data_IF_555688483981
#
_entry.id   IF_555688483981
#
_cell.length_a   1.000
_cell.length_b   1.000
_cell.length_c   1.000
_cell.angle_alpha   90.00
_cell.angle_beta   90.00
_cell.angle_gamma   90.00
#
_symmetry.space_group_name_H-M   'P 1'
#
loop_
_entity.id
_entity.type
_entity.pdbx_description
1 polymer ?
#
# COMPACT_ATOMS: atom_id res chain seq x y z
N UNK A 1 18.27 -23.56 12.77
CA UNK A 1 19.11 -22.74 12.49
C UNK A 1 17.52 -21.81 11.38
N UNK A 2 16.79 -20.81 12.36
CA UNK A 2 16.34 -19.68 10.92
C UNK A 2 17.32 -19.32 9.73
N UNK A 3 16.90 -19.54 8.42
CA UNK A 3 17.36 -19.06 7.26
C UNK A 3 17.29 -17.49 7.41
N UNK A 4 17.87 -16.94 7.17
CA UNK A 4 17.86 -15.33 7.20
C UNK A 4 17.03 -14.59 6.12
N UNK A 5 15.83 -13.79 6.04
CA UNK A 5 14.61 -13.63 5.16
C UNK A 5 14.93 -12.57 4.85
N UNK A 6 15.78 -12.69 3.72
CA UNK A 6 15.59 -11.24 2.48
C UNK A 6 14.43 -10.83 2.48
N UNK A 7 14.27 -9.50 2.38
CA UNK A 7 13.22 -8.43 2.02
C UNK A 7 13.44 -7.31 1.31
N UNK A 8 12.61 -7.10 0.10
CA UNK A 8 12.50 -6.35 -0.73
C UNK A 8 12.72 -4.84 -0.75
N UNK A 9 13.66 -4.29 -1.38
CA UNK A 9 14.14 -2.94 -0.98
C UNK A 9 13.13 -1.93 -1.36
N UNK A 10 12.97 -1.24 -0.81
CA UNK A 10 12.30 -0.16 -1.21
C UNK A 10 13.29 1.41 -1.70
N UNK A 11 12.49 1.89 -2.51
CA UNK A 11 13.44 3.17 -2.83
C UNK A 11 14.78 2.68 -3.59
N UNK A 12 15.13 1.46 -3.44
CA UNK A 12 16.67 1.12 -4.43
C UNK A 12 17.56 1.99 -4.37
N UNK A 13 16.87 2.63 -5.82
CA UNK A 13 17.16 3.07 -6.60
C UNK A 13 17.85 4.98 -6.40
N UNK A 14 17.07 5.56 -5.63
CA UNK A 14 16.88 6.93 -4.84
C UNK A 14 18.22 6.48 -3.54
N UNK A 15 18.08 5.60 -2.74
CA UNK A 15 19.11 5.38 -1.94
C UNK A 15 20.69 5.55 -2.20
N UNK A 16 20.71 4.90 -4.03
CA UNK A 16 21.81 4.45 -4.43
C UNK A 16 22.37 6.43 -5.25
N UNK A 17 21.38 7.00 -5.51
CA UNK A 17 21.66 8.55 -5.88
C UNK A 17 22.05 8.92 -5.01
N UNK A 18 20.91 9.08 -3.24
CA UNK A 18 21.48 9.77 -2.37
C UNK A 18 23.25 9.30 -1.92
N UNK A 19 23.18 8.20 -2.03
CA UNK A 19 24.72 7.86 -1.31
C UNK A 19 25.46 8.31 -2.26
N UNK A 20 25.78 8.16 -3.28
CA UNK A 20 26.44 9.12 -4.52
C UNK A 20 26.31 10.90 -4.50
N UNK A 21 25.04 11.28 -4.08
CA UNK A 21 25.29 12.48 -3.86
C UNK A 21 25.83 13.09 -2.53
N UNK A 22 26.37 12.18 -1.60
CA UNK A 22 26.66 12.79 -0.34
C UNK A 22 28.11 12.34 -0.16
N UNK A 23 28.70 11.12 -1.28
CA UNK A 23 29.99 11.37 -1.71
C UNK A 23 30.39 12.47 -2.04
N UNK A 24 29.70 13.37 -2.93
CA UNK A 24 29.80 14.06 -4.05
C UNK A 24 29.97 15.45 -3.55
N UNK A 25 29.21 15.58 -2.24
CA UNK A 25 28.59 17.44 -1.84
C UNK A 25 28.67 17.25 0.20
N UNK A 26 28.90 16.51 0.49
CA UNK A 26 28.85 16.74 1.81
C UNK A 26 30.27 16.39 2.09
N UNK A 27 30.67 17.43 3.61
CA UNK A 27 32.03 17.54 4.09
C UNK A 27 32.96 16.22 4.23
N UNK A 28 32.50 15.19 4.61
CA UNK A 28 32.90 13.66 5.18
C UNK A 28 32.54 12.55 4.60
N UNK A 29 31.58 13.11 3.20
CA UNK A 29 30.93 12.02 2.48
C UNK A 29 29.84 11.50 3.00
N UNK A 30 29.66 11.81 3.99
CA UNK A 30 28.21 11.39 5.23
C UNK A 30 26.94 12.54 5.34
N UNK A 31 26.20 11.60 5.22
CA UNK A 31 24.47 12.51 5.71
C UNK A 31 25.25 13.58 6.77
N UNK A 32 24.41 14.70 6.90
CA UNK A 32 24.06 15.65 8.41
C UNK A 32 22.43 16.03 8.17
N UNK A 33 22.60 17.10 9.16
CA UNK A 33 21.01 17.63 9.09
C UNK A 33 20.66 18.36 7.97
N UNK A 34 21.60 19.04 7.29
CA UNK A 34 21.16 19.55 6.27
C UNK A 34 21.33 18.83 4.55
N UNK A 35 21.79 17.28 4.64
CA UNK A 35 21.83 16.85 3.48
C UNK A 35 20.38 16.56 3.10
N UNK A 36 19.33 16.04 3.75
CA UNK A 36 18.25 15.67 2.60
C UNK A 36 17.50 17.15 2.40
N UNK A 37 17.48 18.70 2.13
CA UNK A 37 17.04 19.78 1.47
C UNK A 37 18.11 19.72 0.70
N UNK A 38 19.28 19.79 0.64
CA UNK A 38 20.51 19.89 -0.19
C UNK A 38 20.25 18.51 -1.16
N UNK A 39 20.13 17.52 -1.02
CA UNK A 39 19.48 16.61 -1.90
C UNK A 39 18.16 16.65 -2.24
N UNK A 40 17.41 16.97 -2.23
CA UNK A 40 16.02 17.56 -2.81
C UNK A 40 15.89 18.96 -3.71
N UNK A 41 17.01 19.85 -3.15
CA UNK A 41 17.50 20.89 -4.76
C UNK A 41 18.11 20.56 -5.41
N UNK A 42 19.53 19.58 -5.45
CA UNK A 42 19.43 18.68 -6.34
C UNK A 42 18.63 17.54 -7.24
N UNK A 43 17.79 16.94 -6.71
CA UNK A 43 17.26 15.75 -7.17
C UNK A 43 16.29 17.15 -7.94
N UNK A 44 15.21 17.51 -7.56
CA UNK A 44 14.93 18.85 -8.21
C UNK A 44 15.54 18.91 -9.79
N UNK A 45 16.62 19.74 -9.31
CA UNK A 45 17.00 20.36 -10.58
C UNK A 45 17.80 19.44 -12.18
N UNK A 46 17.91 17.83 -11.30
CA UNK A 46 18.30 17.15 -12.30
C UNK A 46 17.60 16.05 -12.87
N UNK A 47 16.55 15.99 -12.12
CA UNK A 47 16.00 14.35 -12.12
C UNK A 47 14.46 14.80 -12.20
N UNK A 48 14.01 15.34 -11.36
CA UNK A 48 12.15 16.27 -11.83
C UNK A 48 12.14 16.54 -13.13
N UNK A 49 11.26 15.33 -13.85
CA UNK A 49 10.55 16.00 -15.02
C UNK A 49 9.03 15.59 -15.20
N UNK A 50 8.76 15.23 -14.35
CA UNK A 50 6.96 14.77 -13.61
C UNK A 50 6.83 14.98 -12.62
N UNK A 51 5.03 14.76 -12.18
CA UNK A 51 4.43 14.70 -10.75
C UNK A 51 4.91 13.80 -9.87
N UNK A 52 5.26 12.29 -10.89
CA UNK A 52 5.72 10.94 -10.14
C UNK A 52 7.40 11.17 -9.84
N UNK A 53 8.07 11.93 -10.50
CA UNK A 53 9.17 12.10 -9.56
C UNK A 53 9.33 12.70 -8.30
N UNK A 54 8.47 13.93 -8.37
CA UNK A 54 8.53 15.17 -7.63
C UNK A 54 7.61 14.42 -6.13
N UNK A 55 6.87 13.17 -6.21
CA UNK A 55 6.21 12.55 -5.33
C UNK A 55 6.97 11.62 -4.85
N UNK A 56 7.73 10.80 -5.96
CA UNK A 56 8.71 9.62 -4.80
C UNK A 56 9.74 10.34 -4.49
N UNK A 57 10.57 11.84 -5.01
CA UNK A 57 11.67 12.18 -4.06
C UNK A 57 11.11 12.95 -2.89
N UNK A 58 9.30 13.62 -2.50
CA UNK A 58 8.91 13.60 -1.04
C UNK A 58 8.94 12.31 -0.46
N UNK A 59 8.43 11.21 -0.66
CA UNK A 59 8.29 10.51 -0.23
C UNK A 59 10.06 9.68 0.69
N UNK A 60 10.90 10.09 -0.03
CA UNK A 60 11.98 9.03 0.30
C UNK A 60 12.47 9.96 0.94
N UNK A 61 12.56 11.45 0.65
CA UNK A 61 12.88 12.38 2.01
C UNK A 61 12.32 12.04 3.29
N UNK A 62 11.07 12.05 3.33
CA UNK A 62 10.20 11.74 4.35
C UNK A 62 10.88 10.10 5.59
N UNK A 63 10.94 9.51 3.93
CA UNK A 63 12.13 8.09 4.32
C UNK A 63 13.00 8.28 5.07
N UNK A 64 13.77 8.85 4.63
CA UNK A 64 14.94 9.70 5.57
C UNK A 64 14.95 10.49 6.91
N UNK A 65 13.66 11.10 6.83
CA UNK A 65 12.92 11.46 8.15
C UNK A 65 12.36 10.90 9.17
N UNK A 66 12.50 9.41 9.03
CA UNK A 66 11.41 8.75 9.98
C UNK A 66 10.37 8.71 9.88
N UNK A 67 9.44 9.45 8.81
CA UNK A 67 8.20 10.04 8.82
C UNK A 67 7.28 8.78 7.74
N UNK A 68 7.82 7.77 7.22
CA UNK A 68 7.05 6.57 6.48
C UNK A 68 7.14 5.17 7.57
N UNK A 69 6.03 4.63 7.39
CA UNK A 69 5.44 3.70 7.75
C UNK A 69 6.12 2.36 6.98
N UNK A 70 7.28 1.57 7.82
CA UNK A 70 7.37 -0.04 6.87
C UNK A 70 6.69 -0.82 7.13
N UNK A 71 5.70 -1.16 6.71
CA UNK A 71 5.23 -3.17 6.62
C UNK A 71 6.02 -3.86 6.05
N UNK A 72 6.80 -5.19 6.91
CA UNK A 72 7.10 -6.16 6.20
C UNK A 72 6.32 -7.76 6.77
N UNK A 73 6.17 -7.69 5.11
CA UNK A 73 5.38 -8.77 5.09
C UNK A 73 5.92 -10.33 5.65
N UNK A 74 4.91 -10.68 6.68
CA UNK A 74 5.64 -12.09 6.86
C UNK A 74 5.54 -13.35 5.76
N UNK A 75 4.29 -13.48 5.03
CA UNK A 75 4.13 -14.50 4.60
C UNK A 75 3.80 -13.43 2.99
N UNK A 76 4.75 -14.39 1.43
CA UNK A 76 4.82 -13.77 0.08
C UNK A 76 3.03 -14.02 -0.33
N UNK A 77 2.56 -14.91 0.24
CA UNK A 77 0.80 -15.65 -0.32
C UNK A 77 0.36 -14.53 0.09
N UNK A 78 0.36 -13.28 1.26
CA UNK A 78 -0.58 -12.76 1.12
C UNK A 78 -0.74 -11.24 0.06
N UNK A 79 0.18 -11.53 -0.84
CA UNK A 79 0.32 -10.38 -1.86
C UNK A 79 -0.74 -11.16 -3.24
N UNK A 80 -0.22 -12.49 -3.17
CA UNK A 80 -1.43 -12.52 -4.36
C UNK A 80 -3.15 -12.53 -3.65
N UNK A 81 -3.09 -12.91 -2.24
CA UNK A 81 -4.52 -12.57 -1.86
C UNK A 81 -4.79 -11.32 -2.49
N UNK A 82 -3.83 -10.22 -1.90
CA UNK A 82 -4.00 -8.72 -2.00
C UNK A 82 -4.55 -8.37 -3.24
N UNK A 83 -3.73 -8.97 -4.52
CA UNK A 83 -4.07 -8.85 -6.10
C UNK A 83 -5.30 -9.42 -6.48
N UNK A 84 -5.82 -10.73 -5.65
CA UNK A 84 -6.98 -11.19 -6.05
C UNK A 84 -8.52 -11.09 -5.51
N UNK A 85 -8.42 -10.25 -4.98
CA UNK A 85 -9.52 -9.88 -3.73
C UNK A 85 -10.57 -8.40 -4.92
N UNK A 86 -11.28 -8.64 -5.01
CA UNK A 86 -12.24 -7.50 -5.37
C UNK A 86 -12.18 -5.99 -4.47
N UNK A 87 -11.89 -4.84 -5.37
CA UNK A 87 -12.08 -3.88 -4.63
C UNK A 87 -13.91 -3.49 -4.30
N UNK A 88 -14.66 -3.14 -3.16
CA UNK A 88 -15.77 -3.24 -3.01
C UNK A 88 -15.88 -2.23 -2.56
N UNK A 89 -15.21 -1.16 -1.73
CA UNK A 89 -15.59 -0.41 -0.78
C UNK A 89 -14.32 0.77 -0.80
N UNK A 90 -14.47 2.18 -1.56
CA UNK A 90 -13.25 2.86 -1.49
C UNK A 90 -13.56 4.13 -0.50
N UNK A 91 -14.91 3.97 0.02
CA UNK A 91 -15.11 5.25 1.37
C UNK A 91 -14.68 4.78 2.20
N UNK A 92 -14.45 2.90 3.16
CA UNK A 92 -13.98 2.94 3.99
C UNK A 92 -12.63 3.33 3.88
N UNK A 93 -11.40 3.32 2.73
CA UNK A 93 -10.60 3.37 2.59
C UNK A 93 -10.40 5.16 2.59
N UNK A 94 -11.02 5.69 2.14
CA UNK A 94 -10.81 7.25 2.26
C UNK A 94 -11.18 7.34 4.05
N UNK A 95 -12.18 6.73 4.49
CA UNK A 95 -12.00 7.07 5.96
C UNK A 95 -11.30 6.76 7.04
N UNK A 96 -10.47 5.16 6.50
CA UNK A 96 -8.96 5.36 7.26
C UNK A 96 -8.34 5.93 7.01
N UNK A 97 -7.99 6.93 6.06
CA UNK A 97 -6.91 7.94 5.66
C UNK A 97 -7.02 9.32 6.11
N UNK A 98 -8.14 9.68 6.17
CA UNK A 98 -9.03 10.28 7.40
C UNK A 98 -8.23 10.46 8.73
N UNK A 99 -8.36 8.78 9.18
CA UNK A 99 -8.29 8.80 10.90
C UNK A 99 -6.75 8.92 11.28
N UNK A 100 -6.07 8.27 9.85
CA UNK A 100 -4.51 7.90 10.59
C UNK A 100 -3.96 8.92 9.68
N UNK A 101 -4.00 9.53 8.76
CA UNK A 101 -3.27 10.41 7.71
C UNK A 101 -2.68 11.58 8.18
N UNK A 102 -1.81 12.45 7.18
CA UNK A 102 -1.44 13.78 7.79
C UNK A 102 -1.85 14.74 7.05
N UNK A 103 -2.28 16.58 7.53
CA UNK A 103 -2.38 17.06 6.58
C UNK A 103 -1.02 17.72 5.73
N UNK A 104 -1.41 18.15 4.35
CA UNK A 104 -0.20 17.95 3.77
C UNK A 104 -0.68 19.06 2.23
N UNK A 105 -0.10 19.90 2.10
CA UNK A 105 -0.25 20.23 0.65
C UNK A 105 -0.08 19.31 -0.33
N UNK A 106 -0.95 19.52 -1.23
CA UNK A 106 -0.83 18.55 -2.48
C UNK A 106 -0.64 19.52 -3.86
N UNK A 107 -0.57 18.70 -4.74
CA UNK A 107 -0.57 19.27 -6.01
C UNK A 107 -2.04 18.84 -6.30
N UNK A 108 -2.96 19.77 -7.44
CA UNK A 108 -4.07 19.36 -7.54
C UNK A 108 -4.29 18.70 -9.55
N UNK A 109 -2.85 19.25 -9.84
CA UNK A 109 -2.42 19.51 -11.17
C UNK A 109 -1.01 18.68 -11.48
N UNK A 110 -1.33 18.05 -13.08
CA UNK A 110 0.21 17.46 -13.19
C UNK A 110 1.40 18.39 -13.53
N UNK A 111 0.89 19.76 -13.84
CA UNK A 111 1.64 20.41 -14.35
C UNK A 111 2.13 21.44 -12.69
N UNK A 112 1.92 20.88 -11.78
CA UNK A 112 2.29 21.63 -10.36
C UNK A 112 2.04 22.84 -9.82
N UNK A 113 1.06 23.47 -11.01
CA UNK A 113 0.77 24.47 -10.72
C UNK A 113 -0.62 24.89 -9.87
N UNK A 114 -1.29 24.17 -9.57
CA UNK A 114 -2.67 24.61 -8.33
C UNK A 114 -2.32 23.49 -7.08
N UNK A 115 -2.13 24.43 -5.90
CA UNK A 115 -1.80 23.74 -4.32
C UNK A 115 -3.13 23.69 -3.79
N UNK A 116 -3.48 22.95 -3.67
CA UNK A 116 -4.20 22.71 -2.22
C UNK A 116 -4.68 21.32 -1.15
N UNK A 117 -5.06 21.58 0.14
CA UNK A 117 -5.40 20.82 0.85
C UNK A 117 -5.18 19.51 1.15
N UNK A 118 -4.44 18.90 1.32
CA UNK A 118 -5.42 17.05 1.60
C UNK A 118 -4.84 16.10 2.68
N UNK A 119 -5.28 15.12 2.83
CA UNK A 119 -4.57 14.65 4.10
C UNK A 119 -3.92 13.32 3.19
N UNK A 120 -2.34 12.66 3.45
CA UNK A 120 -1.66 12.10 2.71
C UNK A 120 -1.27 10.76 4.00
N UNK A 121 -1.04 9.99 3.56
CA UNK A 121 -0.91 8.69 4.20
C UNK A 121 0.29 7.55 3.46
N UNK A 122 1.72 7.28 4.09
CA UNK A 122 2.23 6.88 3.04
C UNK A 122 2.79 5.93 3.95
N UNK A 123 3.10 4.24 2.44
CA UNK A 123 3.94 2.86 3.64
C UNK A 123 4.89 3.15 2.57
N UNK A 124 6.16 1.96 3.03
CA UNK A 124 7.10 1.41 2.67
C UNK A 124 7.14 0.03 3.02
N UNK A 125 6.39 -0.93 1.50
CA UNK A 125 5.63 -2.37 1.34
C UNK A 125 7.23 -3.63 1.25
N UNK A 126 7.59 -3.76 2.65
CA UNK A 126 8.45 -4.90 2.08
C UNK A 126 8.04 -6.47 1.87
N UNK A 127 8.27 -6.88 1.35
CA UNK A 127 8.06 -8.73 0.92
C UNK A 127 9.10 -9.59 0.95
N UNK A 128 8.87 -10.56 1.51
CA UNK A 128 9.85 -11.77 1.54
C UNK A 128 10.54 -12.22 0.61
N UNK A 129 11.77 -12.75 0.42
CA UNK A 129 12.53 -13.23 -0.80
C UNK A 129 11.90 -12.33 -2.37
N UNK A 130 11.82 -11.27 -2.21
CA UNK A 130 11.77 -9.98 -3.43
C UNK A 130 12.55 -9.50 -3.58
N UNK A 131 13.18 -8.96 -4.37
CA UNK A 131 14.30 -8.17 -4.62
C UNK A 131 13.98 -6.96 -4.50
N UNK A 132 12.35 -6.38 -4.77
CA UNK A 132 11.62 -5.23 -4.80
C UNK A 132 10.76 -5.06 -4.01
N UNK A 133 10.25 -3.94 -3.13
CA UNK A 133 9.27 -3.68 -2.65
C UNK A 133 8.37 -3.22 -3.11
N UNK A 134 7.21 -2.53 -2.51
CA UNK A 134 6.73 -1.09 -3.11
C UNK A 134 6.37 -0.29 -2.24
N UNK A 135 6.30 1.13 -2.65
CA UNK A 135 5.97 2.36 -2.30
C UNK A 135 4.81 2.81 -2.35
N UNK A 136 3.85 3.24 -0.99
CA UNK A 136 2.19 3.58 -1.50
C UNK A 136 2.45 5.11 -1.00
N UNK A 137 1.43 5.75 -1.51
CA UNK A 137 0.74 7.27 -0.83
C UNK A 137 -0.34 7.14 -1.45
N UNK A 138 -1.18 7.73 -0.54
CA UNK A 138 -2.62 7.21 -0.38
C UNK A 138 -3.26 9.23 0.03
N UNK A 139 -3.21 9.93 -1.40
CA UNK A 139 -3.24 11.46 -1.36
C UNK A 139 -4.90 11.72 -1.19
N UNK A 140 -5.37 12.12 -0.16
CA UNK A 140 -7.22 12.32 -0.22
C UNK A 140 -6.91 13.88 -0.74
N UNK A 141 -7.75 14.87 -1.09
CA UNK A 141 -7.98 16.05 -1.71
C UNK A 141 -9.25 16.51 -0.87
N UNK A 142 -8.97 17.53 -0.23
CA UNK A 142 -9.83 18.26 0.49
C UNK A 142 -11.00 18.55 -0.33
N UNK A 143 -10.84 19.46 -1.93
CA UNK A 143 -11.72 20.15 -2.70
C UNK A 143 -12.41 19.18 -3.58
N UNK A 144 -12.15 18.04 -3.88
CA UNK A 144 -12.77 16.86 -4.58
C UNK A 144 -13.44 15.57 -3.85
N UNK A 145 -12.13 15.07 -2.46
CA UNK A 145 -12.75 14.30 -1.88
C UNK A 145 -12.68 13.01 -3.01
N UNK A 146 -11.67 13.32 -3.67
CA UNK A 146 -10.93 12.31 -4.64
C UNK A 146 -9.58 11.56 -4.24
N UNK A 147 -9.50 10.46 -3.80
CA UNK A 147 -8.06 9.41 -3.68
C UNK A 147 -7.55 9.61 -4.65
N UNK A 148 -5.92 9.73 -4.61
CA UNK A 148 -4.95 9.48 -5.52
C UNK A 148 -3.80 8.47 -4.60
N UNK A 149 -3.46 7.38 -5.62
CA UNK A 149 -2.89 6.09 -4.94
C UNK A 149 -1.62 6.70 -5.88
N UNK A 150 -0.33 7.15 -5.47
CA UNK A 150 1.06 6.91 -5.76
C UNK A 150 1.23 6.08 -5.77
N UNK A 151 2.15 4.59 -6.78
CA UNK A 151 3.01 3.41 -6.93
C UNK A 151 4.40 3.49 -7.02
N UNK A 152 5.16 3.32 -6.35
CA UNK A 152 6.39 2.64 -7.38
C UNK A 152 6.85 1.65 -6.20
N UNK A 153 7.39 0.95 -7.61
CA UNK A 153 8.39 -0.12 -7.85
C UNK A 153 9.17 -0.44 -8.30
N UNK A 154 10.57 -0.43 -8.12
CA UNK A 154 11.60 -0.96 -8.79
C UNK A 154 11.82 0.50 -9.45
N UNK A 155 11.71 0.46 -10.79
CA UNK A 155 11.95 1.44 -11.91
C UNK A 155 10.47 2.25 -11.86
N UNK A 156 9.47 1.33 -11.73
CA UNK A 156 8.10 2.05 -11.92
C UNK A 156 7.27 2.81 -11.19
N UNK A 157 7.08 4.15 -11.84
CA UNK A 157 6.15 4.69 -10.76
C UNK A 157 5.11 5.66 -11.53
N UNK A 158 3.77 5.48 -10.88
CA UNK A 158 2.58 6.16 -11.62
C UNK A 158 1.86 6.32 -10.67
N UNK A 159 0.43 7.32 -10.61
CA UNK A 159 -0.78 7.32 -10.16
C UNK A 159 -1.77 6.60 -10.43
N UNK A 160 -2.98 6.10 -9.52
CA UNK A 160 -3.75 6.00 -9.85
C UNK A 160 -5.39 6.68 -9.07
N UNK A 161 -6.29 7.23 -9.63
CA UNK A 161 -7.48 7.92 -9.44
C UNK A 161 -8.37 7.15 -8.73
N UNK A 162 -8.88 7.41 -7.88
CA UNK A 162 -10.96 6.67 -7.44
C UNK A 162 -11.24 6.78 -8.52
N UNK A 163 -11.60 8.17 -9.20
CA UNK A 163 -12.82 8.27 -9.99
C UNK A 163 -12.28 7.33 -10.76
N UNK A 164 -11.19 6.91 -11.59
CA UNK A 164 -10.92 5.41 -12.29
C UNK A 164 -10.90 4.29 -12.07
N UNK A 165 -10.72 4.29 -10.89
CA UNK A 165 -11.07 3.03 -10.01
C UNK A 165 -12.63 2.72 -10.00
N UNK A 166 -13.32 3.91 -10.12
CA UNK A 166 -15.10 3.65 -9.88
C UNK A 166 -15.73 3.45 -10.88
N UNK A 167 -15.27 4.23 -12.26
CA UNK A 167 -15.39 4.11 -13.72
C UNK A 167 -15.34 2.82 -13.86
N UNK A 168 -14.71 2.23 -13.67
CA UNK A 168 -13.87 0.83 -14.24
C UNK A 168 -13.79 0.86 -15.67
N UNK A 169 -13.66 1.55 -16.26
CA UNK A 169 -13.19 2.44 -17.45
C UNK A 169 -11.52 2.31 -18.02
N UNK A 170 -10.89 3.30 -17.26
CA UNK A 170 -9.66 3.49 -17.33
C UNK A 170 -8.55 2.45 -17.41
N UNK A 171 -7.49 3.10 -17.97
CA UNK A 171 -6.02 1.92 -18.16
C UNK A 171 -5.92 1.19 -17.25
N UNK A 172 -6.09 1.54 -15.51
CA UNK A 172 -6.21 0.50 -14.76
C UNK A 172 -6.87 -0.72 -15.30
N UNK A 173 -7.60 -0.63 -15.79
CA UNK A 173 -8.46 -2.26 -16.33
C UNK A 173 -8.13 -2.89 -17.41
N UNK A 174 -7.13 -2.24 -18.24
CA UNK A 174 -6.80 -2.78 -19.79
C UNK A 174 -5.48 -3.18 -19.54
N UNK A 175 -4.32 -3.05 -18.11
CA UNK A 175 -2.88 -3.42 -18.04
C UNK A 175 -3.62 -4.32 -16.64
N UNK A 176 -3.13 -5.30 -16.60
CA UNK A 176 -3.19 -6.09 -15.93
C UNK A 176 -2.33 -6.16 -14.85
N UNK A 177 -1.37 -5.88 -14.57
CA UNK A 177 -0.24 -5.68 -13.63
C UNK A 177 -0.71 -4.28 -12.80
N UNK A 178 -1.41 -3.22 -13.51
CA UNK A 178 -1.49 -1.99 -13.18
C UNK A 178 -3.00 -2.26 -12.16
N UNK A 179 -3.62 -3.15 -12.67
CA UNK A 179 -4.86 -3.26 -11.86
C UNK A 179 -4.23 -4.63 -10.04
N UNK A 180 -3.62 -5.23 -10.81
CA UNK A 180 -3.05 -6.24 -9.74
C UNK A 180 -2.44 -5.30 -8.71
N UNK A 181 -1.67 -4.42 -8.81
CA UNK A 181 -0.93 -3.34 -8.15
C UNK A 181 -1.76 -2.13 -7.33
N UNK A 182 -3.08 -2.07 -8.02
CA UNK A 182 -3.97 -1.30 -7.47
C UNK A 182 -4.76 -2.28 -6.61
N UNK A 183 -5.25 -3.42 -6.89
CA UNK A 183 -6.08 -4.07 -5.65
C UNK A 183 -5.06 -4.00 -4.50
N UNK A 184 -3.16 -4.68 -4.63
CA UNK A 184 -2.44 -4.41 -3.73
C UNK A 184 -3.24 -3.66 -2.71
N UNK A 185 -2.55 -2.43 -3.25
CA UNK A 185 -2.56 -0.51 -2.93
C UNK A 185 -3.66 -0.45 -1.70
N UNK A 186 -5.17 -1.45 -2.39
CA UNK A 186 -6.27 -0.91 -1.67
C UNK A 186 -6.65 -2.11 -0.78
N UNK A 187 -6.54 -3.31 -1.13
CA UNK A 187 -6.63 -4.16 0.11
C UNK A 187 -5.69 -4.54 0.95
N UNK A 188 -4.21 -4.09 1.12
CA UNK A 188 -3.51 -3.82 2.42
C UNK A 188 -4.65 -2.76 2.82
N UNK A 189 -4.87 -2.14 2.80
CA UNK A 189 -5.28 -0.69 3.76
C UNK A 189 -6.32 -1.46 4.35
N UNK A 190 -6.76 -2.37 4.05
CA UNK A 190 -8.29 -2.69 4.11
C UNK A 190 -8.12 -3.68 5.36
N UNK A 191 -7.34 -4.56 4.77
CA UNK A 191 -6.87 -5.31 5.24
C UNK A 191 -6.10 -5.28 6.95
N UNK A 192 -5.70 -4.29 7.18
CA UNK A 192 -5.07 -3.62 8.14
C UNK A 192 -5.98 -2.95 8.95
N UNK A 193 -6.79 -2.78 8.63
CA UNK A 193 -8.16 -1.91 8.96
C UNK A 193 -9.04 -2.80 9.92
N UNK A 194 -9.57 -3.87 8.72
CA UNK A 194 -10.36 -5.41 8.79
C UNK A 194 -9.68 -6.05 10.78
N UNK A 195 -7.84 -6.18 10.37
CA UNK A 195 -7.31 -7.21 11.47
C UNK A 195 -6.30 -6.19 11.95
N UNK A 196 -6.25 -5.95 12.73
CA UNK A 196 -5.35 -4.46 13.26
C UNK A 196 -4.32 -5.32 13.81
N UNK A 197 -4.84 -6.36 14.28
CA UNK A 197 -4.31 -7.18 15.68
C UNK A 197 -3.18 -8.22 14.92
N UNK A 198 -3.43 -7.77 13.54
CA UNK A 198 -2.34 -8.34 12.32
C UNK A 198 -1.04 -7.84 12.50
N UNK A 199 -1.04 -6.49 12.63
CA UNK A 199 -0.39 -5.37 12.40
C UNK A 199 0.87 -5.25 13.35
N UNK A 200 1.55 -5.35 13.72
CA UNK A 200 2.55 -5.94 14.75
C UNK A 200 3.77 -4.81 15.20
N UNK A 201 4.05 -3.91 15.70
CA UNK A 201 5.30 -3.07 16.30
C UNK A 201 6.92 -4.15 15.85
N UNK A 202 7.43 -3.64 15.09
CA UNK A 202 9.19 -3.68 15.16
C UNK A 202 9.53 -4.61 13.78
N UNK A 203 10.68 -4.79 13.25
CA UNK A 203 11.17 -4.67 12.63
C UNK A 203 10.75 -6.69 12.78
N UNK A 204 11.03 -7.68 11.56
CA UNK A 204 11.39 -9.11 11.90
C UNK A 204 12.64 -9.12 12.44
N UNK A 205 12.63 -10.15 13.17
CA UNK A 205 14.19 -10.99 13.59
C UNK A 205 14.89 -10.79 12.78
N UNK A 206 16.32 -9.99 12.82
CA UNK A 206 16.84 -9.81 11.75
C UNK A 206 17.12 -8.24 11.30
N UNK A 207 15.78 -7.07 10.75
CA UNK A 207 16.30 -5.77 10.48
C UNK A 207 16.11 -5.32 10.86
N UNK A 208 17.32 -4.11 11.21
CA UNK A 208 17.44 -3.26 12.06
C UNK A 208 16.96 -1.86 11.38
N UNK A 209 15.50 -1.38 11.95
CA UNK A 209 15.05 0.09 11.20
C UNK A 209 13.86 0.79 12.01
N UNK A 210 14.08 1.97 11.87
CA UNK A 210 13.17 2.52 13.05
C UNK A 210 11.73 3.00 12.68
N UNK A 211 10.27 3.03 13.28
CA UNK A 211 9.32 3.53 12.55
C UNK A 211 8.84 1.84 11.50
N UNK A 212 8.85 0.72 12.01
CA UNK A 212 8.31 -0.37 11.50
C UNK A 212 7.50 -1.62 12.09
N UNK A 213 6.78 -2.35 11.40
CA UNK A 213 5.56 -3.44 11.91
C UNK A 213 5.89 -4.12 11.16
N UNK A 214 5.37 -5.68 11.37
CA UNK A 214 5.19 -6.53 10.63
C UNK A 214 3.55 -6.71 10.43
N UNK A 215 3.35 -7.75 9.37
CA UNK A 215 2.05 -7.97 8.99
C UNK A 215 1.88 -9.54 9.15
N UNK A 216 1.19 -9.84 9.52
CA UNK A 216 0.83 -11.38 10.10
C UNK A 216 -0.22 -11.26 8.81
N UNK A 217 -0.71 -13.02 8.23
CA UNK A 217 -1.69 -13.10 7.79
C UNK A 217 -2.77 -13.75 8.95
N UNK A 218 -4.13 -13.77 8.48
CA UNK A 218 -5.38 -13.94 9.57
C UNK A 218 -5.76 -15.26 8.90
N UNK A 219 -5.94 -16.13 10.25
CA UNK A 219 -6.61 -17.52 10.01
C UNK A 219 -7.78 -17.46 8.67
N UNK A 220 -8.41 -16.41 9.20
CA UNK A 220 -9.86 -16.16 8.29
C UNK A 220 -9.25 -16.02 7.06
N UNK A 221 -8.31 -15.25 6.61
CA UNK A 221 -7.90 -15.69 5.31
C UNK A 221 -7.29 -16.96 4.57
N UNK A 222 -6.64 -17.67 5.73
CA UNK A 222 -5.46 -18.62 5.40
C UNK A 222 -6.66 -19.76 4.79
N UNK A 223 -7.88 -19.80 5.38
CA UNK A 223 -9.14 -20.64 4.61
C UNK A 223 -9.06 -20.22 3.62
N UNK A 224 -9.16 -19.41 3.00
CA UNK A 224 -9.44 -18.90 1.69
C UNK A 224 -8.92 -19.11 0.82
N UNK A 225 -6.99 -19.09 0.63
CA UNK A 225 -5.87 -19.59 0.09
C UNK A 225 -6.09 -20.58 0.08
N UNK A 226 -6.25 -21.76 1.21
CA UNK A 226 -5.57 -23.08 0.69
C UNK A 226 -6.70 -23.16 0.07
N UNK A 227 -8.20 -23.00 0.12
CA UNK A 227 -9.34 -23.55 -0.77
C UNK A 227 -9.20 -23.48 -2.20
N UNK A 228 -8.95 -22.25 -2.60
CA UNK A 228 -8.38 -21.57 -4.06
C UNK A 228 -7.21 -22.52 -4.51
N UNK A 229 -6.70 -23.11 -4.38
CA UNK A 229 -5.47 -23.90 -4.89
C UNK A 229 -6.00 -25.44 -5.01
N UNK A 230 -7.42 -25.85 -4.62
CA UNK A 230 -8.15 -26.86 -5.41
C UNK A 230 -8.83 -26.66 -6.36
N UNK A 231 -8.74 -26.92 -7.54
CA UNK A 231 -9.36 -26.35 -8.53
C UNK A 231 -10.69 -27.21 -8.83
N UNK A 232 -11.40 -26.84 -8.40
CA UNK A 232 -12.98 -27.57 -8.71
C UNK A 232 -14.26 -26.26 -8.47
N UNK A 233 -14.41 -26.48 -10.17
CA UNK A 233 -15.42 -25.46 -10.50
C UNK A 233 -16.73 -25.86 -10.15
N UNK A 234 -17.45 -25.59 -9.23
CA UNK A 234 -19.02 -25.55 -9.03
C UNK A 234 -19.49 -24.90 -7.71
N UNK A 235 -20.62 -24.79 -7.10
CA UNK A 235 -21.49 -24.27 -7.83
C UNK A 235 -21.50 -22.90 -7.72
N UNK A 236 -21.52 -21.47 -8.26
CA UNK A 236 -21.49 -19.82 -7.99
C UNK A 236 -21.25 -19.27 -6.09
N UNK A 237 -19.62 -19.87 -5.96
CA UNK A 237 -18.89 -19.59 -5.32
C UNK A 237 -18.49 -17.56 -5.19
N UNK A 238 -19.41 -17.44 -4.30
CA UNK A 238 -19.00 -15.79 -4.19
C UNK A 238 -17.98 -15.25 -3.32
N UNK A 239 -16.38 -14.81 -4.25
CA UNK A 239 -15.15 -15.22 -3.41
C UNK A 239 -15.24 -13.62 -2.44
N UNK A 240 -14.99 -14.16 -1.39
CA UNK A 240 -14.74 -13.60 0.01
C UNK A 240 -14.03 -11.83 -0.75
N UNK A 241 -14.33 -10.93 0.40
CA UNK A 241 -13.93 -9.21 0.02
C UNK A 241 -14.01 -8.78 1.15
N UNK A 242 -13.63 -7.43 1.36
CA UNK A 242 -13.33 -6.15 2.22
C UNK A 242 -14.89 -5.22 1.94
N UNK A 243 -15.41 -4.87 2.91
CA UNK A 243 -16.88 -4.19 2.96
C UNK A 243 -16.92 -3.58 4.06
N UNK A 244 -17.33 -1.84 4.10
CA UNK A 244 -17.72 -1.55 5.12
C UNK A 244 -19.24 -1.14 5.33
N UNK A 245 -19.50 -1.60 6.93
CA UNK A 245 -20.82 -1.22 7.33
C UNK A 245 -21.54 -0.11 6.80
N UNK A 246 -22.34 0.32 6.26
CA UNK A 246 -22.58 1.28 5.98
C UNK A 246 -24.28 1.89 6.60
N UNK A 247 -24.92 0.56 6.65
CA UNK A 247 -26.24 0.14 6.91
C UNK A 247 -26.76 0.74 8.76
N UNK A 248 -28.15 1.71 8.79
CA UNK A 248 -28.15 1.93 10.33
C UNK A 248 -28.38 -0.02 11.04
N UNK A 249 -28.60 -0.63 10.69
CA UNK A 249 -28.79 -1.91 10.74
C UNK A 249 -27.82 -2.49 11.70
N UNK A 250 -26.44 -1.84 11.66
CA UNK A 250 -25.43 -2.41 12.58
C UNK A 250 -24.68 -1.12 13.33
N UNK A 251 -25.98 -0.96 14.37
CA UNK A 251 -25.75 -0.06 15.38
C UNK A 251 -24.25 0.06 15.92
N UNK A 252 -23.50 -0.95 16.29
CA UNK A 252 -22.51 -1.41 17.15
C UNK A 252 -20.86 -1.61 16.32
N UNK A 253 -21.22 -1.34 15.17
CA UNK A 253 -20.55 -1.64 13.55
C UNK A 253 -20.15 -1.08 12.77
N UNK A 254 -21.21 0.09 12.72
CA UNK A 254 -21.63 0.85 11.76
C UNK A 254 -19.92 1.83 11.27
N UNK A 255 -19.52 1.99 10.39
CA UNK A 255 -18.37 2.53 9.58
C UNK A 255 -17.41 1.61 9.75
N UNK A 256 -17.43 0.29 10.50
CA UNK A 256 -16.02 -0.60 10.14
C UNK A 256 -15.77 -1.26 8.82
N UNK A 257 -14.44 -1.62 8.62
CA UNK A 257 -14.55 -2.36 7.30
C UNK A 257 -14.30 -4.16 7.77
N UNK A 258 -15.08 -4.81 7.35
CA UNK A 258 -15.13 -6.07 7.75
C UNK A 258 -14.68 -7.16 6.38
N UNK A 259 -14.38 -7.70 6.69
CA UNK A 259 -13.97 -8.99 5.61
C UNK A 259 -15.24 -10.05 5.72
N UNK A 260 -15.98 -9.99 4.34
CA UNK A 260 -16.98 -10.93 4.52
C UNK A 260 -16.53 -12.10 3.39
N UNK A 261 -16.75 -13.76 4.12
CA UNK A 261 -16.28 -14.58 3.65
C UNK A 261 -16.65 -15.33 2.65
N UNK A 262 -16.33 -16.03 1.44
CA UNK A 262 -17.14 -16.66 0.56
C UNK A 262 -17.97 -17.13 0.63
N UNK A 263 -19.41 -16.81 -0.09
CA UNK A 263 -20.21 -17.83 0.06
C UNK A 263 -20.87 -18.69 -1.34
N UNK A 264 -21.68 -19.41 -1.13
CA UNK A 264 -22.35 -19.95 -1.80
C UNK A 264 -23.64 -19.22 -2.35
N UNK A 265 -23.65 -18.73 -3.83
CA UNK A 265 -24.96 -17.89 -3.96
C UNK A 265 -26.18 -19.08 -4.51
N UNK A 266 -27.23 -18.65 -3.75
CA UNK A 266 -28.30 -20.08 -4.55
C UNK A 266 -28.39 -21.48 -4.50
N UNK A 267 -27.11 -22.02 -3.65
CA UNK A 267 -27.13 -23.51 -3.36
C UNK A 267 -26.94 -23.81 -2.09
N UNK A 268 -27.25 -25.02 -1.16
CA UNK A 268 -26.80 -25.33 -0.16
C UNK A 268 -25.90 -26.08 0.18
N UNK A 269 -24.99 -25.35 0.92
CA UNK A 269 -23.40 -26.25 1.04
C UNK A 269 -23.59 -26.64 2.76
N UNK A 270 -23.20 -28.54 2.54
CA UNK A 270 -23.03 -29.01 3.35
C UNK A 270 -21.22 -29.23 3.53
N UNK A 271 -20.47 -29.11 4.11
CA UNK A 271 -18.95 -29.44 4.62
C UNK A 271 -18.86 -30.72 5.46
N UNK A 272 -18.07 -31.30 5.21
CA UNK A 272 -18.20 -32.69 5.84
C UNK A 272 -16.30 -32.37 6.68
N UNK A 273 -16.35 -32.34 7.72
CA UNK A 273 -14.91 -31.68 9.03
C UNK A 273 -14.21 -33.13 8.83
N UNK A 274 -13.05 -33.33 9.13
CA UNK A 274 -12.26 -34.50 9.43
C UNK A 274 -12.50 -34.23 11.24
N UNK A 275 -12.51 -35.27 11.81
CA UNK A 275 -12.28 -35.46 13.44
C UNK A 275 -11.11 -35.53 13.67
#
# INVERSE_FOLDING_TARGET
MSKHIQYGKTFGLFYDAYRKFCRENSPDGKPNSETPEMFRQWFISNFVSSMDDATCCQLFLRDLNHELTHIYLKDENLIDFFKTVEIRDLEGIKTYIKDNGQSVILNNDDQLENLTTGINFGICLHIPRKSQGFVFAYSLYDISNELRIFVNHGMEQYHISSNEIENKKSIVYTDQEMNEITKLAINLLSYIYCFPDCLVDGAPHDVKTENNHYLNISEKVIDVTEKAAAGVVIPHFRRGYFKRLSSDFYKNKKGQIVFVHETIVNGVAKTLEEQ
#
